data_IF_988541454818
#
_entry.id   IF_988541454818
#
_cell.length_a   1.000
_cell.length_b   1.000
_cell.length_c   1.000
_cell.angle_alpha   90.00
_cell.angle_beta   90.00
_cell.angle_gamma   90.00
#
_symmetry.space_group_name_H-M   'P 1'
#
loop_
_entity.id
_entity.type
_entity.pdbx_description
1 polymer ?
#
# COMPACT_ATOMS: atom_id res chain seq x y z
N UNK A 1 15.01 9.76 87.53
CA UNK A 1 13.65 9.41 87.22
C UNK A 1 13.22 9.71 86.08
N UNK A 2 13.24 9.41 84.88
CA UNK A 2 13.02 7.84 84.47
C UNK A 2 13.84 7.77 82.71
N UNK A 3 15.06 7.35 83.00
CA UNK A 3 15.34 6.42 81.84
C UNK A 3 14.50 5.61 81.10
N UNK A 4 14.09 5.63 79.91
CA UNK A 4 13.63 4.56 79.17
C UNK A 4 13.14 4.60 77.82
N UNK A 5 13.69 3.55 77.30
CA UNK A 5 13.52 3.03 75.65
C UNK A 5 13.31 3.74 74.23
N UNK A 6 15.12 4.45 74.24
CA UNK A 6 14.74 3.91 72.52
C UNK A 6 15.36 2.23 72.46
N UNK A 7 14.71 1.54 71.73
CA UNK A 7 14.49 0.55 71.45
C UNK A 7 15.11 0.71 69.97
N UNK A 8 15.78 1.06 69.45
CA UNK A 8 16.23 1.00 68.23
C UNK A 8 15.51 -0.26 67.72
N UNK A 9 14.43 0.18 66.52
CA UNK A 9 14.15 -1.03 65.35
C UNK A 9 15.45 -1.18 64.78
N UNK A 10 16.11 -2.02 64.68
CA UNK A 10 17.28 -3.17 63.77
C UNK A 10 16.57 -2.98 62.49
N UNK A 11 16.80 -2.14 61.69
CA UNK A 11 16.81 -2.18 60.31
C UNK A 11 17.74 -3.32 59.97
N UNK A 12 16.88 -4.27 59.64
CA UNK A 12 17.96 -5.46 59.01
C UNK A 12 18.58 -5.14 57.78
N UNK A 13 19.84 -4.29 58.07
CA UNK A 13 20.81 -3.77 57.21
C UNK A 13 21.28 -5.25 56.52
N UNK A 14 20.82 -5.90 55.08
CA UNK A 14 21.51 -6.69 54.66
C UNK A 14 23.13 -6.94 54.27
N UNK A 15 23.56 -7.31 55.12
CA UNK A 15 24.93 -6.68 55.00
C UNK A 15 25.32 -7.51 53.75
N UNK A 16 26.27 -6.97 52.86
CA UNK A 16 26.62 -7.42 51.25
C UNK A 16 27.45 -9.22 51.12
N UNK A 17 27.59 -8.87 52.16
CA UNK A 17 28.53 -10.70 52.42
C UNK A 17 27.37 -11.25 52.87
N UNK A 18 25.99 -11.22 53.19
CA UNK A 18 24.73 -12.30 53.30
C UNK A 18 24.36 -12.57 51.82
N UNK A 19 24.51 -11.15 51.23
CA UNK A 19 24.02 -11.14 49.72
C UNK A 19 24.61 -12.29 48.86
N UNK A 20 26.29 -12.55 49.08
CA UNK A 20 26.97 -12.81 48.26
C UNK A 20 26.82 -14.09 48.36
N UNK A 21 26.75 -14.64 49.75
CA UNK A 21 26.29 -15.73 50.34
C UNK A 21 24.94 -16.70 49.77
N UNK A 22 23.79 -15.77 50.01
CA UNK A 22 23.02 -16.44 49.83
C UNK A 22 23.16 -16.71 47.86
N UNK A 23 23.48 -15.62 47.17
CA UNK A 23 23.68 -16.13 45.85
C UNK A 23 24.23 -17.22 45.74
N UNK A 24 26.16 -17.37 46.26
CA UNK A 24 26.65 -18.73 45.71
C UNK A 24 26.00 -20.08 45.89
N UNK A 25 24.83 -19.95 47.35
CA UNK A 25 24.00 -20.96 47.71
C UNK A 25 23.02 -21.22 46.75
N UNK A 26 22.11 -20.21 46.22
CA UNK A 26 21.18 -20.37 45.14
C UNK A 26 21.81 -20.81 43.61
N UNK A 27 23.08 -20.71 43.56
CA UNK A 27 23.92 -20.91 42.32
C UNK A 27 24.53 -22.43 42.32
N UNK A 28 24.81 -22.93 43.23
CA UNK A 28 25.17 -24.40 43.82
C UNK A 28 24.07 -24.98 43.55
N UNK A 29 23.19 -24.29 43.93
CA UNK A 29 21.47 -25.37 44.31
C UNK A 29 20.78 -25.74 43.11
N UNK A 30 21.15 -24.31 41.85
CA UNK A 30 20.75 -24.61 40.32
C UNK A 30 21.89 -25.83 39.79
N UNK A 31 23.17 -25.52 40.31
CA UNK A 31 24.19 -26.73 39.66
C UNK A 31 23.92 -27.90 40.53
N UNK A 32 23.20 -28.05 41.17
CA UNK A 32 23.01 -29.88 41.84
C UNK A 32 21.92 -29.97 41.20
N UNK A 33 20.62 -29.06 40.45
CA UNK A 33 19.25 -29.21 40.14
C UNK A 33 19.46 -29.50 38.64
N UNK A 34 20.65 -29.31 38.14
CA UNK A 34 21.07 -29.61 36.53
C UNK A 34 19.87 -30.83 35.67
N UNK A 35 19.51 -31.58 36.30
CA UNK A 35 18.76 -32.87 35.87
C UNK A 35 17.49 -32.13 35.21
N UNK A 36 16.54 -31.36 36.39
CA UNK A 36 15.28 -30.59 36.18
C UNK A 36 15.69 -29.46 35.20
N UNK A 37 16.58 -28.72 35.54
CA UNK A 37 16.84 -28.02 33.98
C UNK A 37 17.31 -28.19 32.64
N UNK A 38 17.92 -29.67 32.53
CA UNK A 38 18.05 -30.50 31.10
C UNK A 38 16.54 -31.14 31.13
N UNK A 39 16.26 -31.55 31.94
CA UNK A 39 14.47 -32.26 31.13
C UNK A 39 13.30 -30.46 30.31
N UNK A 40 13.67 -29.31 31.11
CA UNK A 40 13.04 -28.73 31.14
C UNK A 40 13.73 -27.93 29.51
N UNK A 41 14.82 -27.84 29.16
CA UNK A 41 15.61 -27.71 28.22
C UNK A 41 15.17 -28.19 26.61
N UNK A 42 15.07 -29.83 27.49
CA UNK A 42 14.81 -30.88 26.15
C UNK A 42 13.31 -30.40 25.68
N UNK A 43 12.44 -30.30 26.62
CA UNK A 43 11.09 -29.56 26.35
C UNK A 43 10.87 -28.57 25.29
N UNK A 44 11.72 -27.52 26.27
CA UNK A 44 11.80 -26.20 25.09
C UNK A 44 12.54 -26.43 23.54
N UNK A 45 13.33 -27.47 23.82
CA UNK A 45 14.10 -27.43 22.26
C UNK A 45 12.74 -28.47 21.50
N UNK A 46 12.10 -29.89 22.36
CA UNK A 46 11.28 -30.58 21.35
C UNK A 46 10.06 -29.42 20.68
N UNK A 47 9.57 -28.61 21.39
CA UNK A 47 8.32 -27.76 21.36
C UNK A 47 8.95 -26.66 20.08
N UNK A 48 10.08 -26.29 20.44
CA UNK A 48 10.45 -25.29 19.13
C UNK A 48 10.63 -26.30 17.75
N UNK A 49 11.08 -27.14 17.92
CA UNK A 49 11.25 -27.92 17.27
C UNK A 49 10.32 -28.49 16.31
N UNK A 50 9.27 -28.90 17.17
CA UNK A 50 7.78 -29.00 17.05
C UNK A 50 7.47 -27.94 15.51
N UNK A 51 7.17 -26.32 16.71
CA UNK A 51 6.88 -25.34 15.83
C UNK A 51 7.50 -25.30 14.21
N UNK A 52 8.60 -25.47 14.40
CA UNK A 52 9.45 -25.36 13.55
C UNK A 52 8.97 -26.37 11.75
N UNK A 53 8.90 -27.72 12.14
CA UNK A 53 8.08 -28.62 10.94
C UNK A 53 7.40 -28.46 10.96
N UNK A 54 6.70 -27.97 11.70
CA UNK A 54 4.65 -27.53 11.65
C UNK A 54 4.31 -25.82 10.68
N UNK A 55 5.41 -25.10 11.12
CA UNK A 55 5.26 -24.12 10.65
C UNK A 55 5.71 -23.77 8.55
N UNK A 56 4.52 -22.96 8.40
CA UNK A 56 4.81 -23.11 6.83
C UNK A 56 5.50 -22.38 6.12
N UNK A 57 6.41 -22.31 5.33
CA UNK A 57 7.16 -21.29 4.53
C UNK A 57 6.49 -20.59 3.99
N UNK A 58 6.58 -18.95 4.17
CA UNK A 58 6.25 -17.62 3.39
C UNK A 58 7.25 -17.14 2.34
N UNK A 59 6.87 -17.25 1.34
CA UNK A 59 8.08 -16.59 0.05
C UNK A 59 7.84 -15.00 -0.16
N UNK A 60 8.44 -14.08 -0.02
CA UNK A 60 8.34 -12.66 -0.42
C UNK A 60 8.61 -12.59 -1.89
N UNK A 61 7.97 -11.81 -2.66
CA UNK A 61 8.32 -11.50 -3.53
C UNK A 61 8.31 -10.23 -3.34
N UNK A 62 9.03 -8.88 -4.19
CA UNK A 62 9.41 -7.66 -4.19
C UNK A 62 9.39 -7.07 -5.42
N UNK A 63 8.89 -6.00 -6.10
CA UNK A 63 9.13 -5.20 -7.15
C UNK A 63 9.35 -3.61 -6.32
N UNK A 64 10.75 -3.46 -7.23
CA UNK A 64 10.53 -1.66 -6.60
C UNK A 64 10.86 -0.97 -7.97
N UNK A 65 10.49 0.24 -7.88
CA UNK A 65 10.21 0.97 -8.83
C UNK A 65 10.29 2.64 -8.73
N UNK A 66 10.18 3.40 -9.64
CA UNK A 66 10.29 4.63 -9.30
C UNK A 66 8.81 5.49 -10.48
N UNK A 67 8.96 6.06 -10.57
CA UNK A 67 7.38 7.70 -11.05
C UNK A 67 8.12 8.47 -11.33
N UNK A 68 8.86 8.70 -13.22
CA UNK A 68 9.15 10.11 -13.16
C UNK A 68 7.89 10.34 -14.49
N UNK A 69 7.39 12.01 -13.50
CA UNK A 69 6.67 12.56 -14.10
C UNK A 69 7.97 13.56 -14.65
N UNK A 70 8.33 13.48 -16.09
CA UNK A 70 8.98 14.34 -16.91
C UNK A 70 8.97 15.61 -16.20
N UNK A 71 10.17 16.22 -16.03
CA UNK A 71 10.04 17.83 -15.54
C UNK A 71 9.85 18.69 -16.89
N UNK A 72 8.84 18.34 -17.44
CA UNK A 72 8.08 19.59 -18.69
C UNK A 72 8.01 21.19 -17.55
N UNK A 73 8.38 20.62 -16.68
CA UNK A 73 8.56 22.05 -16.09
C UNK A 73 9.92 22.76 -15.85
N UNK A 74 10.68 22.11 -16.60
CA UNK A 74 12.45 22.94 -17.36
C UNK A 74 12.02 23.45 -18.09
N UNK A 75 10.96 23.41 -19.31
CA UNK A 75 10.93 24.70 -20.36
C UNK A 75 10.36 25.71 -19.99
N UNK A 76 11.71 26.60 -18.95
CA UNK A 76 11.53 27.74 -18.22
C UNK A 76 11.11 28.72 -18.49
N UNK A 77 10.67 28.65 -19.65
CA UNK A 77 9.09 30.15 -20.20
C UNK A 77 7.80 29.42 -20.37
N UNK A 78 7.12 28.24 -20.43
CA UNK A 78 5.90 27.82 -20.24
C UNK A 78 5.76 27.58 -19.17
N UNK A 79 6.46 27.02 -18.12
CA UNK A 79 5.79 26.96 -17.24
C UNK A 79 5.20 28.21 -16.18
N UNK A 80 5.76 29.35 -16.31
CA UNK A 80 4.99 30.27 -15.90
C UNK A 80 3.50 30.79 -16.80
N UNK A 81 3.75 30.46 -17.77
CA UNK A 81 2.39 30.82 -18.71
C UNK A 81 1.18 29.70 -18.05
N UNK A 82 1.25 28.57 -17.98
CA UNK A 82 0.71 27.49 -17.59
C UNK A 82 1.00 27.70 -16.48
N UNK A 83 1.58 28.44 -15.43
CA UNK A 83 1.64 28.85 -13.78
C UNK A 83 0.38 29.80 -13.42
N UNK A 84 0.20 30.94 -14.50
CA UNK A 84 -1.35 31.69 -14.28
C UNK A 84 -2.46 30.95 -14.25
N UNK A 85 -2.61 29.96 -15.57
CA UNK A 85 -3.67 29.22 -15.58
C UNK A 85 -4.08 28.13 -14.28
N UNK A 86 -2.47 27.64 -14.46
CA UNK A 86 -2.65 26.23 -13.25
C UNK A 86 -3.31 26.76 -12.05
N UNK A 87 -3.02 27.97 -11.53
CA UNK A 87 -4.20 28.44 -10.25
C UNK A 87 -5.61 28.39 -10.45
N UNK A 88 -5.95 28.40 -11.56
CA UNK A 88 -7.32 27.84 -11.88
C UNK A 88 -7.74 26.76 -12.17
N UNK A 89 -6.60 26.05 -12.43
CA UNK A 89 -7.14 24.34 -12.67
C UNK A 89 -6.78 23.32 -11.48
N UNK A 90 -6.47 23.84 -10.69
CA UNK A 90 -5.47 22.97 -9.03
C UNK A 90 -3.90 22.64 -9.11
N UNK A 91 -3.83 23.47 -8.16
CA UNK A 91 -2.46 23.59 -8.16
C UNK A 91 -1.35 22.66 -8.42
N UNK A 92 -0.02 22.30 -8.64
CA UNK A 92 0.61 22.09 -8.43
C UNK A 92 0.66 20.55 -8.01
N UNK A 93 0.68 19.35 -8.92
CA UNK A 93 1.04 17.53 -9.02
C UNK A 93 2.27 17.62 -7.82
N UNK A 94 2.23 18.42 -7.07
CA UNK A 94 3.07 17.64 -5.83
C UNK A 94 2.82 15.95 -5.47
N UNK A 95 3.59 15.09 -6.58
CA UNK A 95 3.42 13.59 -6.98
C UNK A 95 3.35 13.15 -5.50
N UNK A 96 2.22 12.61 -4.87
CA UNK A 96 1.71 12.34 -3.65
C UNK A 96 1.69 10.91 -3.39
N UNK A 97 2.82 10.20 -3.63
CA UNK A 97 3.55 8.90 -3.23
C UNK A 97 2.19 8.41 -2.17
N UNK A 98 1.61 8.80 -1.21
CA UNK A 98 0.84 8.25 -0.63
C UNK A 98 -0.29 8.16 -0.88
N UNK A 99 -0.79 8.66 -1.93
CA UNK A 99 -2.12 8.30 -3.08
C UNK A 99 -1.98 7.07 -4.05
N UNK A 100 -0.39 7.47 -4.46
CA UNK A 100 -0.24 6.32 -4.73
C UNK A 100 -0.19 4.49 -4.53
N UNK A 101 -0.08 4.57 -2.96
CA UNK A 101 -0.03 3.84 -2.11
C UNK A 101 -1.49 3.03 -1.43
N UNK A 102 -2.18 4.32 -1.57
CA UNK A 102 -3.49 4.01 -1.51
C UNK A 102 -4.06 3.48 -2.30
N UNK A 103 -4.25 3.83 -3.99
CA UNK A 103 -4.35 3.23 -4.67
C UNK A 103 -4.20 1.80 -4.98
N UNK A 104 -2.68 1.44 -4.62
CA UNK A 104 -1.99 0.27 -4.93
C UNK A 104 -3.02 -0.90 -3.73
N UNK A 105 -3.49 -0.27 -2.90
CA UNK A 105 -4.29 -1.55 -2.14
C UNK A 105 -5.98 -1.04 -2.11
N UNK A 106 -6.42 -0.25 -2.99
CA UNK A 106 -7.43 0.02 -3.32
C UNK A 106 -8.40 -1.52 -3.63
N UNK A 107 -9.82 -1.46 -3.48
CA UNK A 107 -10.45 -2.07 -3.51
C UNK A 107 -10.56 -2.64 -5.30
N UNK A 108 -10.48 -1.86 -5.95
CA UNK A 108 -10.82 -1.87 -7.33
C UNK A 108 -9.40 -2.52 -8.18
N UNK A 109 -8.39 -2.43 -7.18
CA UNK A 109 -6.92 -3.31 -7.71
C UNK A 109 -7.51 -4.45 -7.10
N UNK A 110 -7.14 -4.55 -5.87
CA UNK A 110 -8.09 -6.15 -5.65
C UNK A 110 -8.83 -6.53 -6.35
N UNK A 111 -9.61 -6.36 -6.62
CA UNK A 111 -10.81 -7.12 -7.91
C UNK A 111 -10.19 -7.12 -8.98
N UNK A 112 -9.43 -7.01 -9.52
CA UNK A 112 -8.71 -6.59 -11.10
C UNK A 112 -7.36 -7.92 -10.69
N UNK A 113 -6.82 -7.71 -9.89
CA UNK A 113 -6.02 -8.83 -9.49
C UNK A 113 -6.24 -10.41 -9.30
N UNK A 114 -6.89 -10.13 -8.28
CA UNK A 114 -7.88 -11.44 -7.96
C UNK A 114 -8.61 -12.04 -9.00
N UNK A 115 -9.09 -11.79 -10.17
CA UNK A 115 -9.92 -12.39 -11.19
C UNK A 115 -8.70 -12.26 -12.41
N UNK A 116 -7.58 -12.01 -12.36
CA UNK A 116 -6.38 -12.61 -13.53
C UNK A 116 -6.17 -13.88 -13.25
N UNK A 117 -5.48 -14.22 -14.14
CA UNK A 117 -5.17 -16.05 -14.26
C UNK A 117 -4.05 -16.27 -14.15
N UNK A 118 -3.21 -16.96 -13.19
CA UNK A 118 -1.72 -17.63 -12.99
C UNK A 118 -1.72 -18.67 -12.93
N UNK A 119 -0.69 -19.46 -13.06
CA UNK A 119 0.04 -20.65 -13.47
C UNK A 119 0.68 -21.08 -12.09
N UNK A 120 0.08 -21.56 -11.10
CA UNK A 120 0.31 -22.12 -9.82
C UNK A 120 0.68 -23.73 -9.72
N UNK A 121 1.93 -24.14 -9.30
CA UNK A 121 1.83 -25.77 -9.51
C UNK A 121 1.16 -26.25 -10.65
N UNK A 122 1.63 -25.92 -12.36
CA UNK A 122 1.19 -26.27 -13.24
C UNK A 122 -0.60 -26.00 -14.06
N UNK A 123 -1.06 -25.69 -12.76
CA UNK A 123 -2.51 -25.39 -12.94
C UNK A 123 -2.81 -24.37 -13.55
N UNK A 124 -3.48 -23.48 -14.05
CA UNK A 124 -4.24 -22.41 -14.84
C UNK A 124 -5.08 -22.02 -14.08
N UNK A 125 -5.20 -20.85 -12.95
CA UNK A 125 -6.83 -20.57 -12.85
C UNK A 125 -6.58 -19.38 -12.18
N UNK A 126 -7.74 -18.56 -11.63
CA UNK A 126 -7.79 -17.26 -11.40
C UNK A 126 -6.73 -17.13 -9.56
N UNK A 127 -6.39 -16.15 -9.34
CA UNK A 127 -5.57 -15.70 -8.77
C UNK A 127 -6.31 -16.05 -7.22
N UNK A 128 -7.19 -15.45 -7.26
CA UNK A 128 -8.46 -15.86 -6.19
C UNK A 128 -8.98 -17.59 -5.68
N UNK A 129 -8.89 -18.06 -6.75
CA UNK A 129 -9.06 -19.57 -6.71
C UNK A 129 -7.62 -19.93 -5.70
N UNK A 130 -6.82 -19.90 -6.74
CA UNK A 130 -4.98 -19.95 -5.95
C UNK A 130 -4.88 -19.84 -4.50
N UNK A 131 -5.31 -18.61 -4.50
CA UNK A 131 -5.35 -18.00 -2.96
C UNK A 131 -6.45 -18.51 -2.02
N UNK A 132 -7.28 -19.26 -2.26
CA UNK A 132 -8.83 -20.03 -1.40
C UNK A 132 -8.33 -21.40 -1.48
N UNK A 133 -7.27 -21.91 -2.33
CA UNK A 133 -6.83 -23.14 -1.91
C UNK A 133 -5.49 -22.63 -0.81
N UNK A 134 -4.64 -22.08 -0.95
CA UNK A 134 -3.98 -21.76 0.04
C UNK A 134 -3.95 -21.38 0.96
N UNK A 135 -5.66 -20.51 0.98
CA UNK A 135 -5.83 -20.24 2.90
C UNK A 135 -6.35 -21.41 3.39
N UNK A 136 -7.21 -21.86 2.46
CA UNK A 136 -7.64 -23.38 2.77
C UNK A 136 -6.95 -24.52 3.74
N UNK A 137 -5.80 -24.97 2.47
CA UNK A 137 -4.59 -26.18 3.00
C UNK A 137 -4.05 -25.39 4.15
N UNK A 138 -3.21 -24.14 4.29
CA UNK A 138 -2.44 -23.80 5.42
C UNK A 138 -2.40 -23.20 6.14
N UNK A 139 -3.37 -22.31 6.14
CA UNK A 139 -3.87 -21.62 7.36
C UNK A 139 -5.65 -22.19 7.95
N UNK A 140 -5.84 -23.50 7.15
CA UNK A 140 -7.26 -23.89 8.19
C UNK A 140 -8.58 -22.27 7.96
N UNK A 141 -8.69 -21.83 7.02
CA UNK A 141 -9.01 -20.45 6.85
C UNK A 141 -10.85 -20.89 7.14
N UNK A 142 -11.22 -22.12 7.25
CA UNK A 142 -12.59 -22.76 7.08
C UNK A 142 -12.68 -24.05 8.71
N UNK A 143 -11.47 -23.90 9.27
CA UNK A 143 -11.33 -25.19 10.33
C UNK A 143 -11.36 -24.51 11.65
N UNK A 144 -12.24 -23.82 12.23
CA UNK A 144 -12.57 -23.13 13.16
C UNK A 144 -12.38 -24.29 14.43
N UNK A 145 -11.81 -24.02 15.63
CA UNK A 145 -11.78 -24.62 16.62
C UNK A 145 -13.44 -25.01 17.21
N UNK A 146 -12.98 -26.18 17.82
CA UNK A 146 -14.58 -26.89 17.90
C UNK A 146 -15.94 -25.97 18.72
N UNK A 147 -14.72 -24.73 20.32
CA UNK A 147 -15.67 -23.81 21.12
C UNK A 147 -15.60 -22.58 20.43
N UNK A 148 -15.52 -22.44 18.88
CA UNK A 148 -16.09 -21.26 18.53
C UNK A 148 -17.02 -21.61 17.25
N UNK A 149 -16.96 -22.88 16.93
CA UNK A 149 -17.84 -23.08 15.72
C UNK A 149 -19.52 -22.78 16.27
N UNK A 150 -19.91 -22.47 17.46
CA UNK A 150 -21.44 -22.14 18.02
C UNK A 150 -21.30 -20.47 17.31
N UNK A 151 -20.50 -19.99 17.77
CA UNK A 151 -20.41 -18.01 17.19
C UNK A 151 -20.25 -17.63 15.72
N UNK A 152 -19.75 -18.88 14.92
CA UNK A 152 -19.41 -18.42 13.85
C UNK A 152 -20.43 -19.44 13.01
N UNK A 153 -21.28 -18.47 11.88
CA UNK A 153 -21.87 -19.28 10.55
C UNK A 153 -20.99 -20.04 10.20
N UNK A 154 -20.84 -21.37 10.13
CA UNK A 154 -20.25 -22.43 9.81
C UNK A 154 -20.27 -22.90 8.38
N UNK A 155 -21.71 -23.02 8.16
CA UNK A 155 -22.48 -23.48 7.04
C UNK A 155 -22.05 -21.98 5.60
N UNK A 156 -22.24 -20.23 6.22
CA UNK A 156 -21.69 -19.88 5.15
C UNK A 156 -20.20 -19.83 4.83
N UNK A 157 -19.31 -19.98 5.75
CA UNK A 157 -18.04 -20.29 5.81
C UNK A 157 -17.53 -21.44 4.81
N UNK A 158 -18.20 -23.15 4.66
CA UNK A 158 -17.93 -23.80 4.27
C UNK A 158 -18.20 -23.49 2.53
N UNK A 159 -19.46 -22.78 2.39
CA UNK A 159 -19.77 -22.35 0.94
C UNK A 159 -19.25 -21.18 0.42
N UNK A 160 -18.19 -20.77 1.39
CA UNK A 160 -17.20 -19.74 0.96
C UNK A 160 -15.91 -20.44 0.40
N UNK A 161 -15.39 -21.19 0.94
CA UNK A 161 -14.09 -22.05 1.16
C UNK A 161 -14.24 -22.99 -0.36
N UNK A 162 -15.51 -23.38 -0.76
CA UNK A 162 -16.08 -23.92 -1.71
C UNK A 162 -16.58 -23.53 -3.61
N UNK A 163 -16.43 -21.91 -3.21
CA UNK A 163 -16.50 -21.29 -4.19
C UNK A 163 -15.76 -21.21 -5.48
N UNK A 164 -15.72 -21.22 -6.38
CA UNK A 164 -14.52 -20.44 -6.93
C UNK A 164 -15.02 -19.54 -8.16
N UNK A 165 -13.95 -18.96 -8.80
CA UNK A 165 -14.30 -17.78 -9.65
C UNK A 165 -13.94 -18.10 -10.76
N UNK A 166 -14.76 -18.42 -11.79
CA UNK A 166 -15.18 -18.70 -13.19
C UNK A 166 -15.02 -17.71 -14.22
N UNK A 167 -15.22 -16.52 -14.14
CA UNK A 167 -15.14 -15.40 -14.89
C UNK A 167 -14.45 -14.04 -14.60
N UNK A 168 -13.88 -13.49 -15.40
CA UNK A 168 -13.01 -12.48 -15.39
C UNK A 168 -13.75 -11.24 -14.15
N UNK A 169 -15.46 -11.44 -14.19
CA UNK A 169 -16.04 -10.30 -13.72
C UNK A 169 -16.96 -10.56 -12.85
N UNK A 170 -17.19 -9.86 -12.16
CA UNK A 170 -18.02 -10.25 -10.50
C UNK A 170 -19.16 -10.04 -10.82
N UNK A 171 -20.57 -10.84 -10.66
CA UNK A 171 -22.16 -11.09 -10.38
C UNK A 171 -22.07 -10.03 -9.15
N UNK A 172 -22.29 -9.23 -8.74
CA UNK A 172 -22.69 -8.64 -7.10
C UNK A 172 -24.06 -8.57 -7.08
N UNK A 173 -24.76 -8.90 -7.64
CA UNK A 173 -26.29 -10.04 -7.06
C UNK A 173 -25.90 -11.46 -6.48
N UNK A 174 -24.76 -12.18 -6.63
CA UNK A 174 -23.84 -12.87 -6.37
C UNK A 174 -23.60 -12.68 -4.84
N UNK A 175 -24.56 -12.82 -3.87
CA UNK A 175 -23.76 -12.25 -2.70
C UNK A 175 -22.97 -13.17 -1.86
N UNK A 176 -22.66 -14.46 -2.36
CA UNK A 176 -21.50 -15.04 -1.77
C UNK A 176 -20.20 -15.04 -2.40
N UNK A 177 -20.12 -14.66 -3.90
CA UNK A 177 -19.16 -13.79 -4.59
C UNK A 177 -18.62 -13.14 -3.97
N UNK A 178 -19.70 -11.87 -3.95
CA UNK A 178 -19.10 -10.56 -3.76
C UNK A 178 -18.43 -10.52 -2.19
N UNK A 179 -19.22 -11.91 -1.35
CA UNK A 179 -18.46 -11.81 -0.25
C UNK A 179 -17.22 -12.44 0.31
N UNK A 180 -16.89 -13.14 -0.88
CA UNK A 180 -15.56 -14.08 -0.90
C UNK A 180 -14.36 -13.16 -1.45
N UNK A 181 -15.36 -12.10 -2.31
CA UNK A 181 -14.06 -11.58 -2.78
C UNK A 181 -13.43 -10.21 -2.05
N UNK A 182 -14.76 -9.53 -1.37
CA UNK A 182 -14.54 -8.57 0.15
C UNK A 182 -13.46 -9.55 0.62
N UNK A 183 -13.70 -10.47 1.13
CA UNK A 183 -13.07 -11.11 1.93
C UNK A 183 -11.68 -11.53 1.90
N UNK A 184 -11.37 -11.83 0.44
CA UNK A 184 -9.72 -12.17 -0.48
C UNK A 184 -9.67 -10.64 -0.25
N UNK A 185 -9.61 -9.59 -0.55
CA UNK A 185 -9.08 -8.21 -0.97
C UNK A 185 -8.92 -7.73 0.68
N UNK A 186 -9.59 -7.96 2.05
CA UNK A 186 -8.98 -7.93 3.19
C UNK A 186 -7.91 -8.47 3.84
N UNK A 187 -8.18 -9.97 3.30
CA UNK A 187 -6.75 -10.49 3.90
C UNK A 187 -5.45 -10.41 2.40
N UNK A 188 -5.97 -9.67 1.15
CA UNK A 188 -4.63 -9.23 0.38
C UNK A 188 -4.08 -8.02 1.16
N UNK A 189 -4.64 -6.91 1.09
CA UNK A 189 -4.65 -5.73 2.55
C UNK A 189 -3.99 -5.36 3.74
N UNK A 190 -4.77 -6.38 4.71
CA UNK A 190 -5.00 -6.59 5.66
C UNK A 190 -5.62 -5.70 5.99
N UNK A 191 -6.77 -4.88 5.60
CA UNK A 191 -7.59 -4.18 5.64
C UNK A 191 -8.62 -3.91 7.17
N UNK A 192 -8.44 -5.07 7.80
CA UNK A 192 -9.30 -5.38 9.09
C UNK A 192 -8.32 -5.02 10.52
N UNK A 193 -7.04 -4.38 10.24
CA UNK A 193 -5.99 -4.16 11.43
C UNK A 193 -4.92 -5.37 11.66
N UNK A 194 -5.22 -6.15 10.36
CA UNK A 194 -4.19 -7.04 10.50
C UNK A 194 -3.18 -7.12 9.42
N UNK A 195 -2.20 -7.55 9.40
CA UNK A 195 -0.48 -7.38 8.21
C UNK A 195 -1.38 -8.40 7.41
N UNK A 196 -1.06 -7.31 5.55
CA UNK A 196 -1.80 -8.19 4.72
C UNK A 196 -0.45 -9.22 4.28
N UNK A 197 -1.37 -9.29 3.01
CA UNK A 197 -0.26 -10.98 2.24
C UNK A 197 0.71 -9.45 1.60
N UNK A 198 0.06 -8.08 1.18
CA UNK A 198 0.39 -7.53 0.59
C UNK A 198 1.14 -6.02 1.40
N UNK A 199 2.73 -5.85 1.26
CA UNK A 199 3.07 -4.42 1.66
C UNK A 199 3.02 -3.42 0.68
N UNK A 200 2.94 -2.43 0.84
CA UNK A 200 3.20 -1.69 -0.33
C UNK A 200 4.40 -0.09 0.65
N UNK A 201 5.21 0.11 0.22
CA UNK A 201 6.19 1.20 1.15
C UNK A 201 6.58 2.22 -0.27
N UNK A 202 6.98 3.34 0.21
CA UNK A 202 8.00 3.83 -0.50
C UNK A 202 9.31 4.63 0.28
N UNK A 203 10.62 5.10 -0.08
CA UNK A 203 11.78 5.57 0.34
C UNK A 203 11.36 7.26 0.47
N UNK A 204 11.29 7.91 1.63
CA UNK A 204 10.80 9.40 1.56
C UNK A 204 11.68 10.29 1.25
N UNK A 205 12.81 10.05 1.55
CA UNK A 205 14.42 10.46 0.50
C UNK A 205 14.45 10.20 -0.89
N UNK A 206 14.31 8.93 -1.50
CA UNK A 206 14.39 8.12 -2.77
C UNK A 206 13.31 8.49 -3.81
N UNK A 207 11.72 8.47 -3.28
CA UNK A 207 11.22 8.63 -3.95
C UNK A 207 10.72 6.98 -5.01
N UNK A 208 11.19 5.96 -4.09
CA UNK A 208 11.45 4.38 -4.93
C UNK A 208 10.32 4.07 -3.78
N UNK A 209 9.26 3.26 -4.87
CA UNK A 209 7.77 2.94 -4.23
C UNK A 209 8.54 1.10 -4.20
N UNK A 210 7.99 0.52 -3.17
CA UNK A 210 8.23 -0.78 -3.61
C UNK A 210 7.09 -1.80 -2.77
N UNK A 211 6.63 -2.81 -3.60
CA UNK A 211 5.38 -3.42 -3.25
C UNK A 211 5.92 -3.99 -3.15
N UNK A 212 5.55 -5.86 -2.24
CA UNK A 212 5.78 -7.24 -1.98
C UNK A 212 4.73 -7.47 -1.45
N UNK A 213 4.83 -9.31 -1.97
CA UNK A 213 4.05 -10.41 -1.36
C UNK A 213 4.21 -11.25 -0.71
N UNK A 214 4.24 -11.64 0.28
CA UNK A 214 4.34 -12.54 1.09
C UNK A 214 3.28 -13.95 0.92
N UNK A 215 3.36 -15.11 0.30
CA UNK A 215 2.36 -16.19 0.43
C UNK A 215 3.56 -17.61 0.26
N UNK A 216 2.74 -18.70 0.77
CA UNK A 216 3.02 -19.52 0.87
C UNK A 216 3.17 -20.52 -0.44
N UNK A 217 3.28 -19.60 -1.87
CA UNK A 217 3.78 -19.97 -3.09
C UNK A 217 4.61 -19.21 -3.64
N UNK A 218 6.03 -19.58 -4.22
CA UNK A 218 6.72 -18.54 -4.66
C UNK A 218 5.93 -18.06 -5.75
N UNK A 219 5.61 -18.78 -6.81
CA UNK A 219 5.03 -18.42 -8.05
C UNK A 219 4.46 -17.50 -8.01
N UNK A 220 3.01 -17.90 -6.72
CA UNK A 220 1.72 -17.11 -6.90
C UNK A 220 2.47 -15.31 -5.98
N UNK A 221 3.34 -16.01 -5.36
CA UNK A 221 3.89 -14.45 -4.76
C UNK A 221 4.65 -13.48 -5.78
N UNK A 222 4.90 -14.00 -6.78
CA UNK A 222 5.62 -12.85 -8.07
C UNK A 222 4.42 -12.62 -8.72
N UNK A 223 3.23 -13.64 -8.86
CA UNK A 223 2.32 -13.22 -9.86
C UNK A 223 0.84 -12.51 -9.09
N UNK A 224 1.04 -12.22 -8.39
CA UNK A 224 0.25 -10.94 -7.21
C UNK A 224 1.38 -10.21 -7.40
N UNK A 225 2.46 -9.89 -7.42
CA UNK A 225 3.20 -8.69 -6.88
C UNK A 225 3.42 -7.73 -8.48
N UNK A 226 3.69 -9.24 -9.38
CA UNK A 226 3.62 -8.03 -10.86
C UNK A 226 2.09 -7.04 -11.38
N UNK A 227 1.13 -8.25 -11.01
CA UNK A 227 0.01 -8.41 -11.16
C UNK A 227 -0.38 -7.03 -10.94
N UNK A 228 -0.23 -6.23 -9.08
CA UNK A 228 -0.50 -5.39 -8.65
C UNK A 228 0.37 -4.11 -9.19
N UNK A 229 1.60 -4.53 -9.53
CA UNK A 229 2.46 -3.18 -10.08
C UNK A 229 1.86 -2.83 -11.72
N UNK A 230 1.08 -3.86 -12.46
CA UNK A 230 0.50 -3.98 -13.95
C UNK A 230 -0.50 -2.77 -13.79
N UNK A 231 -1.37 -3.29 -13.22
CA UNK A 231 -2.77 -2.86 -12.27
C UNK A 231 -2.66 -1.20 -11.70
N UNK A 232 -1.33 -0.74 -10.84
CA UNK A 232 -0.89 0.32 -10.77
C UNK A 232 -0.55 1.01 -11.73
N UNK A 233 0.12 0.44 -12.53
CA UNK A 233 0.74 1.47 -13.88
C UNK A 233 -0.16 1.66 -14.62
N UNK A 234 -0.92 0.75 -15.09
CA UNK A 234 -1.92 1.26 -15.96
C UNK A 234 -2.79 1.79 -15.35
N UNK A 235 -3.37 2.08 -14.51
CA UNK A 235 -4.43 3.03 -13.62
C UNK A 235 -3.85 4.19 -13.84
N UNK A 236 -2.77 4.21 -13.21
CA UNK A 236 -1.74 5.86 -13.76
C UNK A 236 -1.51 6.55 -14.52
N UNK A 237 -1.18 5.85 -15.85
CA UNK A 237 -0.83 6.02 -16.92
C UNK A 237 -2.00 6.34 -17.60
N UNK A 238 -3.53 5.73 -17.39
CA UNK A 238 -4.68 6.35 -17.77
C UNK A 238 -5.18 7.38 -17.38
N UNK A 239 -4.56 7.57 -15.93
CA UNK A 239 -5.85 8.97 -15.54
C UNK A 239 -5.00 10.28 -15.92
N UNK A 240 -3.41 9.92 -15.86
CA UNK A 240 -2.69 11.12 -16.12
C UNK A 240 -2.92 11.65 -17.97
N UNK A 241 -2.76 10.45 -19.13
CA UNK A 241 -3.51 11.07 -19.83
C UNK A 241 -4.40 11.30 -20.04
N UNK A 242 -5.61 10.66 -19.05
CA UNK A 242 -7.05 11.44 -19.43
C UNK A 242 -7.11 12.81 -18.94
N UNK A 243 -6.79 13.43 -17.52
CA UNK A 243 -6.52 14.62 -17.32
C UNK A 243 -5.74 16.10 -18.26
N UNK A 244 -4.57 15.22 -19.09
CA UNK A 244 -4.14 15.91 -20.63
C UNK A 244 -5.41 16.14 -21.33
N UNK A 245 -6.43 15.07 -21.82
CA UNK A 245 -7.16 14.67 -22.66
C UNK A 245 -8.37 15.98 -22.88
N UNK A 246 -8.58 15.77 -21.17
CA UNK A 246 -9.53 16.92 -20.80
C UNK A 246 -9.19 18.14 -20.96
N UNK A 247 -7.72 18.79 -20.68
CA UNK A 247 -7.12 20.21 -20.72
C UNK A 247 -7.37 20.26 -22.25
N UNK A 248 -7.28 19.56 -22.89
CA UNK A 248 -7.08 19.97 -24.36
C UNK A 248 -8.05 20.21 -24.64
N UNK A 249 -8.94 19.27 -24.85
CA UNK A 249 -10.47 19.50 -25.66
C UNK A 249 -11.14 20.59 -24.75
N UNK A 250 -10.63 21.49 -23.52
CA UNK A 250 -11.35 22.47 -23.11
C UNK A 250 -10.28 23.70 -24.06
N UNK A 251 -9.35 23.68 -23.86
CA UNK A 251 -8.65 24.44 -25.04
C UNK A 251 -9.32 24.66 -26.28
N UNK A 252 -9.17 23.36 -26.51
CA UNK A 252 -9.98 23.50 -27.96
C UNK A 252 -11.25 23.86 -28.58
N UNK A 253 -12.20 23.86 -27.34
CA UNK A 253 -13.50 24.06 -27.23
C UNK A 253 -13.37 25.92 -27.49
N UNK A 254 -12.65 26.30 -26.40
CA UNK A 254 -11.99 27.63 -26.32
C UNK A 254 -11.56 28.13 -27.59
N UNK A 255 -10.39 27.73 -28.14
CA UNK A 255 -10.13 28.22 -29.40
C UNK A 255 -11.25 28.32 -30.49
N UNK A 256 -12.28 27.42 -30.42
CA UNK A 256 -13.45 27.49 -32.16
C UNK A 256 -14.61 28.34 -31.57
N UNK A 257 -14.45 28.67 -29.90
CA UNK A 257 -15.30 29.38 -29.98
C UNK A 257 -14.73 31.35 -30.31
N UNK A 258 -13.73 31.18 -29.86
CA UNK A 258 -13.50 32.42 -30.34
C UNK A 258 -13.36 32.90 -31.59
N UNK A 259 -12.72 31.74 -32.47
CA UNK A 259 -12.78 31.60 -34.07
C UNK A 259 -14.15 31.87 -34.50
N UNK A 260 -15.24 31.39 -33.99
CA UNK A 260 -16.75 31.86 -34.57
C UNK A 260 -17.26 33.33 -33.90
N UNK A 261 -17.01 33.68 -32.75
CA UNK A 261 -16.91 35.01 -32.50
C UNK A 261 -16.27 35.90 -33.60
N UNK A 262 -14.86 35.65 -33.92
CA UNK A 262 -14.07 36.43 -34.50
C UNK A 262 -14.37 36.76 -35.77
N UNK A 263 -15.24 35.57 -36.78
CA UNK A 263 -15.90 35.27 -37.77
C UNK A 263 -17.06 36.14 -38.16
N UNK A 264 -17.96 35.80 -36.95
CA UNK A 264 -19.36 36.97 -36.74
C UNK A 264 -19.20 38.16 -36.98
N UNK A 265 -18.31 38.74 -35.89
CA UNK A 265 -17.68 40.15 -35.87
C UNK A 265 -17.02 40.69 -37.39
N UNK A 266 -16.42 40.51 -37.95
CA UNK A 266 -15.87 40.25 -38.95
C UNK A 266 -16.98 40.63 -40.04
N UNK A 267 -17.71 39.63 -40.37
CA UNK A 267 -18.95 39.49 -40.63
C UNK A 267 -19.55 40.94 -40.92
N UNK A 268 -19.97 41.23 -39.61
CA UNK A 268 -20.82 42.08 -39.03
C UNK A 268 -20.14 43.56 -38.81
N UNK A 269 -18.80 43.76 -39.35
CA UNK A 269 -18.19 45.31 -39.79
C UNK A 269 -18.20 45.20 -41.05
N UNK A 270 -18.08 44.41 -41.75
CA UNK A 270 -18.01 44.16 -43.34
C UNK A 270 -19.40 44.75 -43.93
N UNK A 271 -20.32 43.88 -43.39
CA UNK A 271 -21.84 44.53 -43.63
C UNK A 271 -21.97 45.88 -43.28
N UNK A 272 -21.52 46.00 -42.24
CA UNK A 272 -21.64 47.75 -41.59
C UNK A 272 -20.56 48.71 -42.83
N UNK A 273 -19.75 48.33 -42.84
CA UNK A 273 -19.22 49.36 -43.89
C UNK A 273 -19.71 49.31 -45.23
N UNK A 274 -20.20 48.22 -45.55
CA UNK A 274 -21.02 47.63 -47.26
C UNK A 274 -22.51 48.94 -47.25
N UNK A 275 -22.87 48.86 -45.73
CA UNK A 275 -24.38 49.34 -45.85
C UNK A 275 -24.39 51.16 -45.69
N UNK A 276 -22.77 51.70 -45.21
CA UNK A 276 -22.63 53.23 -44.66
C UNK A 276 -21.56 53.66 -45.37
N UNK A 277 -21.38 53.24 -46.95
CA UNK A 277 -20.36 53.61 -48.10
C UNK A 277 -20.71 55.21 -48.14
N UNK A 278 -19.89 55.88 -46.99
CA UNK A 278 -19.89 57.63 -47.22
C UNK A 278 -20.36 58.00 -45.65
N UNK A 279 -19.52 57.55 -44.53
CA UNK A 279 -19.98 57.85 -43.19
C UNK A 279 -19.97 59.43 -42.52
N UNK A 280 -20.50 60.23 -42.95
CA UNK A 280 -20.92 61.30 -42.56
C UNK A 280 -21.24 61.94 -40.48
N UNK A 281 -21.72 60.45 -40.74
CA UNK A 281 -21.96 61.14 -39.09
C UNK A 281 -20.93 60.32 -37.86
N UNK A 282 -20.97 61.71 -37.06
CA UNK A 282 -19.99 60.46 -35.82
C UNK A 282 -20.40 59.70 -35.04
N UNK A 283 -21.80 59.32 -34.97
CA UNK A 283 -22.38 58.21 -34.63
C UNK A 283 -22.09 56.78 -35.36
N UNK A 284 -21.80 56.46 -36.94
CA UNK A 284 -21.65 55.76 -37.44
C UNK A 284 -20.11 55.37 -37.31
N UNK A 285 -19.11 56.83 -37.09
CA UNK A 285 -17.97 56.33 -36.53
C UNK A 285 -17.84 56.10 -35.63
N UNK A 286 -18.29 56.16 -34.78
CA UNK A 286 -18.00 55.55 -33.26
C UNK A 286 -18.66 54.07 -33.22
N UNK A 287 -19.74 53.91 -34.13
CA UNK A 287 -19.96 52.19 -34.26
C UNK A 287 -19.02 51.55 -34.93
N UNK A 288 -18.32 51.94 -36.03
CA UNK A 288 -17.31 51.51 -36.69
C UNK A 288 -16.39 51.07 -35.78
N UNK A 289 -15.70 51.70 -34.55
CA UNK A 289 -14.21 51.82 -34.22
C UNK A 289 -14.97 51.23 -33.12
N UNK A 290 -16.25 50.99 -32.98
CA UNK A 290 -16.56 49.36 -31.48
C UNK A 290 -16.17 48.28 -32.23
N UNK A 291 -16.87 47.91 -33.54
CA UNK A 291 -16.60 46.82 -34.45
C UNK A 291 -15.25 46.14 -34.28
N UNK A 292 -14.35 47.34 -34.98
CA UNK A 292 -12.86 47.20 -35.13
C UNK A 292 -12.24 46.86 -33.72
N UNK A 293 -12.50 47.44 -32.57
CA UNK A 293 -11.80 47.12 -31.77
C UNK A 293 -12.38 45.86 -31.02
N UNK A 294 -13.67 45.24 -31.64
CA UNK A 294 -13.94 44.07 -30.85
C UNK A 294 -13.20 43.44 -31.46
N UNK A 295 -13.12 43.58 -32.83
CA UNK A 295 -13.00 42.36 -34.10
C UNK A 295 -10.92 42.24 -33.85
N UNK A 296 -10.62 43.80 -33.34
CA UNK A 296 -8.92 42.97 -32.74
C UNK A 296 -9.23 42.96 -31.15
N UNK A 297 -9.69 42.66 -30.27
CA UNK A 297 -9.55 41.97 -29.27
C UNK A 297 -9.78 40.69 -29.54
N UNK A 298 -10.50 40.38 -30.21
CA UNK A 298 -11.24 39.12 -30.84
C UNK A 298 -10.05 38.03 -31.60
N UNK A 299 -8.81 38.57 -32.35
CA UNK A 299 -8.33 38.48 -33.30
C UNK A 299 -7.07 38.49 -32.20
N UNK A 300 -6.63 39.29 -31.01
CA UNK A 300 -5.64 39.13 -30.36
C UNK A 300 -6.32 37.77 -29.24
N UNK A 301 -7.34 37.49 -28.63
CA UNK A 301 -7.33 36.88 -28.27
C UNK A 301 -7.25 35.06 -28.84
N UNK A 302 -7.78 35.08 -29.96
CA UNK A 302 -7.94 34.12 -30.86
C UNK A 302 -6.40 33.35 -31.14
N UNK A 303 -5.23 34.41 -31.38
CA UNK A 303 -3.80 33.92 -31.13
C UNK A 303 -3.28 33.47 -30.02
N UNK A 304 -3.62 34.32 -29.02
CA UNK A 304 -3.31 33.60 -28.02
C UNK A 304 -4.08 32.10 -27.35
N UNK A 305 -5.73 31.66 -27.87
CA UNK A 305 -5.90 30.49 -27.52
C UNK A 305 -5.56 29.64 -29.11
N UNK A 306 -4.83 30.07 -29.99
CA UNK A 306 -4.46 29.39 -30.39
C UNK A 306 -2.80 28.57 -29.56
N UNK A 307 -1.86 29.44 -29.80
CA UNK A 307 -1.03 29.43 -28.81
C UNK A 307 -1.33 27.94 -27.73
N UNK A 308 -2.10 28.58 -26.64
CA UNK A 308 -2.34 27.75 -25.80
C UNK A 308 -2.96 26.15 -26.01
N UNK A 309 -3.86 26.35 -27.12
CA UNK A 309 -3.89 24.47 -27.85
C UNK A 309 -2.52 23.88 -28.09
N UNK A 310 -2.04 24.93 -28.91
CA UNK A 310 -0.84 23.69 -29.51
C UNK A 310 0.57 23.48 -28.14
N UNK A 311 0.21 24.30 -26.97
CA UNK A 311 1.07 24.10 -26.01
C UNK A 311 0.22 22.93 -25.19
N UNK A 312 -0.97 22.78 -24.82
CA UNK A 312 -1.50 22.06 -24.47
C UNK A 312 -1.96 20.11 -25.92
N UNK A 313 -1.81 20.51 -26.82
CA UNK A 313 -1.62 19.26 -27.65
C UNK A 313 -0.01 18.71 -27.66
N UNK A 314 1.18 19.48 -27.33
CA UNK A 314 2.33 19.51 -26.81
C UNK A 314 2.65 18.43 -25.82
N UNK A 315 2.32 18.86 -24.47
CA UNK A 315 2.17 18.05 -23.19
C UNK A 315 0.67 16.66 -23.25
N UNK A 316 0.01 17.10 -24.32
CA UNK A 316 -0.82 15.86 -24.42
C UNK A 316 0.07 14.34 -24.76
N UNK A 317 1.07 14.98 -26.13
CA UNK A 317 1.76 13.98 -27.04
C UNK A 317 2.91 13.61 -26.04
N UNK A 318 3.27 14.35 -25.02
CA UNK A 318 4.86 14.29 -24.78
C UNK A 318 4.57 13.81 -23.05
N UNK A 319 3.02 14.04 -22.35
CA UNK A 319 2.85 13.35 -20.77
C UNK A 319 3.06 11.69 -21.24
N UNK A 320 3.47 11.02 -21.52
CA UNK A 320 3.19 9.39 -20.55
C UNK A 320 4.00 9.27 -19.41
N UNK A 321 3.60 9.13 -18.76
CA UNK A 321 4.33 8.97 -17.30
C UNK A 321 4.86 7.83 -17.65
N UNK A 322 6.33 7.91 -17.12
CA UNK A 322 7.07 7.13 -17.60
C UNK A 322 7.37 6.29 -16.31
N UNK A 323 7.60 5.34 -15.85
CA UNK A 323 7.37 4.29 -14.84
C UNK A 323 8.57 3.46 -14.91
N UNK A 324 9.69 3.50 -14.12
CA UNK A 324 10.44 2.90 -14.45
C UNK A 324 10.77 1.88 -13.14
N UNK A 325 10.72 0.48 -13.87
CA UNK A 325 11.43 -0.45 -12.90
C UNK A 325 12.55 -0.61 -12.87
N UNK A 326 13.19 -0.93 -11.59
CA UNK A 326 14.85 -0.88 -10.81
C UNK A 326 14.27 -2.31 -10.60
N UNK A 327 14.07 -2.98 -9.89
CA UNK A 327 14.31 -4.19 -9.47
C UNK A 327 13.15 -5.44 -9.78
N UNK A 328 13.08 -6.33 -10.38
CA UNK A 328 11.92 -7.18 -10.52
C UNK A 328 11.95 -8.68 -9.74
N UNK A 329 10.99 -9.16 -8.92
CA UNK A 329 11.16 -10.48 -8.13
C UNK A 329 11.61 -11.30 -9.21
N UNK A 330 12.35 -12.30 -8.60
CA UNK A 330 12.41 -13.71 -9.85
C UNK A 330 13.12 -14.92 -8.67
N UNK A 331 13.03 -15.94 -8.98
CA UNK A 331 13.23 -17.03 -7.97
C UNK A 331 14.90 -17.65 -7.91
N UNK A 332 15.63 -17.59 -6.94
CA UNK A 332 14.00 -18.33 -5.98
C UNK A 332 14.46 -17.24 -5.27
N UNK A 333 13.17 -17.01 -4.25
CA UNK A 333 12.86 -15.96 -3.63
C UNK A 333 13.22 -16.23 -2.18
N UNK A 334 13.49 -15.35 -1.21
CA UNK A 334 13.31 -15.29 0.36
C UNK A 334 12.46 -15.72 0.74
N UNK A 335 13.25 -16.87 1.97
CA UNK A 335 12.52 -17.49 2.23
C UNK A 335 11.80 -17.17 4.05
N UNK A 336 10.68 -17.58 4.41
CA UNK A 336 10.21 -16.56 6.17
C UNK A 336 11.02 -17.71 7.09
N UNK A 337 11.68 -19.00 6.75
CA UNK A 337 11.96 -20.25 7.60
C UNK A 337 13.10 -19.34 8.20
N UNK A 338 13.25 -19.48 9.47
CA UNK A 338 14.07 -19.21 10.22
C UNK A 338 15.45 -20.54 10.64
N UNK A 339 16.39 -20.03 10.40
CA UNK A 339 17.55 -21.28 10.75
C UNK A 339 17.61 -21.98 11.76
N UNK A 340 17.86 -23.37 11.75
CA UNK A 340 17.76 -24.34 12.33
C UNK A 340 18.48 -23.56 14.01
N UNK A 341 19.90 -23.13 13.18
CA UNK A 341 20.24 -22.40 14.65
C UNK A 341 19.88 -21.67 15.57
N UNK A 342 18.75 -20.56 15.24
CA UNK A 342 18.14 -19.51 16.04
C UNK A 342 17.21 -20.70 16.79
N UNK A 343 16.59 -21.53 16.18
CA UNK A 343 15.60 -22.31 16.53
C UNK A 343 16.00 -23.06 17.86
N UNK A 344 17.22 -23.62 17.97
CA UNK A 344 18.03 -24.21 18.72
C UNK A 344 18.23 -23.63 19.90
N UNK A 345 19.10 -21.77 19.56
CA UNK A 345 19.61 -21.26 20.51
C UNK A 345 17.90 -20.73 21.81
N UNK A 346 17.34 -20.23 20.60
CA UNK A 346 15.83 -20.19 21.30
C UNK A 346 14.93 -20.80 22.20
N UNK A 347 15.45 -22.45 21.90
CA UNK A 347 14.94 -23.34 22.77
C UNK A 347 15.81 -23.47 24.15
N UNK A 348 17.20 -23.95 23.90
CA UNK A 348 17.54 -23.62 24.77
C UNK A 348 17.46 -22.14 25.72
N UNK A 349 17.62 -21.54 25.41
CA UNK A 349 17.56 -19.89 26.23
C UNK A 349 16.10 -20.45 26.96
N UNK A 350 15.14 -20.35 26.43
CA UNK A 350 13.35 -20.67 27.16
C UNK A 350 13.33 -22.03 28.11
N UNK A 351 13.67 -22.74 27.50
CA UNK A 351 13.94 -23.91 28.27
C UNK A 351 14.84 -23.81 29.32
N UNK A 352 15.80 -23.05 29.41
CA UNK A 352 17.27 -22.83 30.03
C UNK A 352 16.60 -22.18 31.26
N UNK A 353 15.84 -20.91 30.95
CA UNK A 353 15.07 -20.05 31.67
C UNK A 353 13.96 -20.57 32.54
N UNK A 354 13.31 -21.08 32.27
CA UNK A 354 12.11 -21.77 32.57
C UNK A 354 12.51 -22.74 33.79
N UNK A 355 13.48 -24.03 33.01
CA UNK A 355 14.19 -24.44 34.37
C UNK A 355 15.09 -24.13 35.42
N UNK A 356 15.56 -22.39 35.42
CA UNK A 356 16.33 -22.37 36.30
C UNK A 356 15.17 -21.38 37.11
N UNK A 357 13.88 -20.97 36.77
CA UNK A 357 12.97 -20.12 37.64
C UNK A 357 12.34 -21.26 38.38
N UNK A 358 12.20 -22.39 37.97
CA UNK A 358 11.16 -23.05 38.52
C UNK A 358 11.87 -23.78 39.88
N UNK A 359 13.50 -24.01 39.72
CA UNK A 359 14.05 -24.60 40.55
C UNK A 359 14.49 -23.51 41.81
N UNK A 360 14.42 -22.61 41.31
CA UNK A 360 14.50 -20.83 42.16
C UNK A 360 13.42 -20.99 42.93
N UNK A 361 11.98 -20.77 42.36
CA UNK A 361 11.02 -20.85 43.27
C UNK A 361 10.38 -21.93 44.28
N UNK A 362 11.07 -23.42 43.13
CA UNK A 362 11.00 -24.32 44.88
C UNK A 362 11.83 -24.02 45.83
N UNK A 363 13.08 -23.68 46.12
CA UNK A 363 13.76 -23.56 47.12
C UNK A 363 13.28 -22.46 47.86
N UNK A 364 12.74 -20.98 46.86
CA UNK A 364 12.18 -20.19 47.94
C UNK A 364 11.05 -20.77 48.71
N UNK A 365 10.20 -21.49 48.10
CA UNK A 365 9.02 -22.17 48.25
C UNK A 365 9.23 -22.83 49.65
N UNK A 366 10.79 -23.95 49.59
CA UNK A 366 10.77 -24.65 50.69
C UNK A 366 11.81 -23.85 51.84
N UNK A 367 12.32 -22.74 51.43
CA UNK A 367 13.07 -21.93 52.35
C UNK A 367 11.75 -20.88 52.73
N UNK A 368 10.64 -20.44 53.03
CA UNK A 368 9.68 -19.61 53.53
C UNK A 368 9.02 -20.94 54.00
N UNK A 369 8.82 -21.99 53.85
CA UNK A 369 7.77 -23.01 54.67
C UNK A 369 8.88 -23.70 55.42
N UNK A 370 9.92 -23.56 55.65
CA UNK A 370 10.75 -24.51 57.23
C UNK A 370 11.29 -23.41 57.87
#
# INVERSE_FOLDING_TARGET
MSEQKHNAEIEDEISIKDLILKFWEYFYYILKSWKLIALFVVLGLTFNFYKYFTHNTKYTAAISFMINEDESSSLGGLGGLLGSFGGLLGGASEYNLDKVLEISKSDRIGEKILLKKAIVKGKEDYIANHLIVSLDTIEKWVNVSWYKKPFINYERKLKQRNHRFTKDSIDFQNSIETYVLKELITILFGKDGGSGIVESEYGELTGIMKISTSSYNDKLSIDITNSIFEELSEFYIKKSVEKQQQTFDLMKVKHDSINDLLAANDYSLAKFQDTNRGLFKISDQIRKDQYEREVFILATALGEAKKNLEITDFALRNKTPFIQVLDRPYLPLDSSKSGIFSIVLLGLFLGGFMGVFLVISRKLYRDIMS
#
